data_IF_187566182399
#
_entry.id   IF_187566182399
#
_cell.length_a   1.000
_cell.length_b   1.000
_cell.length_c   1.000
_cell.angle_alpha   90.00
_cell.angle_beta   90.00
_cell.angle_gamma   90.00
#
_symmetry.space_group_name_H-M   'P 1'
#
loop_
_entity.id
_entity.type
_entity.pdbx_description
1 polymer ?
#
# COMPACT_ATOMS: atom_id res chain seq x y z
N UNK A 1 12.65 -18.64 -0.19
CA UNK A 1 14.01 -18.14 0.00
C UNK A 1 13.81 -17.75 1.25
N UNK A 2 13.17 -16.35 1.93
CA UNK A 2 13.56 -16.10 3.48
C UNK A 2 12.64 -17.08 4.59
N UNK A 3 11.76 -17.36 3.82
CA UNK A 3 10.80 -18.12 4.90
C UNK A 3 11.58 -19.57 4.57
N UNK A 4 12.31 -20.10 4.28
CA UNK A 4 13.23 -21.76 4.17
C UNK A 4 14.28 -21.37 5.18
N UNK A 5 14.31 -20.21 5.45
CA UNK A 5 15.47 -20.15 6.38
C UNK A 5 15.05 -19.63 7.73
N UNK A 6 14.08 -19.33 8.42
CA UNK A 6 13.44 -19.49 9.11
C UNK A 6 13.40 -17.95 10.10
N UNK A 7 13.61 -17.06 8.80
CA UNK A 7 13.11 -15.48 9.44
C UNK A 7 11.43 -15.45 9.23
N UNK A 8 11.34 -14.46 10.43
CA UNK A 8 9.85 -13.62 10.30
C UNK A 8 9.64 -12.91 9.11
N UNK A 9 8.91 -13.03 7.70
CA UNK A 9 8.76 -12.01 6.88
C UNK A 9 7.47 -11.05 7.05
N UNK A 10 8.14 -9.53 7.09
CA UNK A 10 6.51 -8.13 7.55
C UNK A 10 7.40 -7.85 5.65
N UNK A 11 5.76 -7.33 5.51
CA UNK A 11 5.45 -6.71 4.30
C UNK A 11 4.56 -5.33 4.62
N UNK A 12 5.42 -3.91 4.05
CA UNK A 12 4.71 -2.95 3.89
C UNK A 12 3.72 -2.81 3.13
N UNK A 13 2.52 -2.56 3.22
CA UNK A 13 1.37 -2.51 2.34
C UNK A 13 1.33 -0.58 2.26
N UNK A 14 1.17 -0.04 1.19
CA UNK A 14 0.86 1.49 0.92
C UNK A 14 -0.56 1.78 0.27
N UNK A 15 -1.63 1.78 0.42
CA UNK A 15 -2.66 1.86 -0.04
C UNK A 15 -2.65 3.36 -0.83
N UNK A 16 -3.87 3.67 -1.41
CA UNK A 16 -3.95 4.90 -2.09
C UNK A 16 -2.55 5.41 -2.62
N UNK A 17 -2.10 4.41 -3.16
CA UNK A 17 -0.69 4.76 -4.81
C UNK A 17 -1.31 5.20 -5.56
N UNK A 18 -0.83 6.35 -6.50
CA UNK A 18 -0.96 6.65 -7.55
C UNK A 18 -1.47 5.35 -8.86
N UNK A 19 -2.49 5.81 -9.45
CA UNK A 19 -3.29 5.04 -10.55
C UNK A 19 -3.57 3.58 -9.72
N UNK A 20 -3.82 3.68 -8.35
CA UNK A 20 -4.49 2.24 -7.97
C UNK A 20 -5.45 3.13 -7.04
N UNK A 21 -6.65 2.29 -7.61
CA UNK A 21 -7.94 2.29 -6.57
C UNK A 21 -8.17 2.01 -5.87
N UNK A 22 -9.45 2.35 -5.19
CA UNK A 22 -9.90 1.69 -3.63
C UNK A 22 -10.47 0.10 -3.81
N UNK A 23 -11.01 -0.27 -5.11
CA UNK A 23 -11.24 -1.83 -4.95
C UNK A 23 -9.68 -2.25 -5.35
N UNK A 24 -8.91 -2.12 -6.67
CA UNK A 24 -7.60 -2.98 -6.51
C UNK A 24 -6.93 -2.93 -5.24
N UNK A 25 -6.83 -1.93 -4.49
CA UNK A 25 -6.22 -1.64 -3.18
C UNK A 25 -6.88 -3.11 -2.26
N UNK A 26 -7.89 -3.12 -2.18
CA UNK A 26 -8.95 -4.11 -1.20
C UNK A 26 -8.67 -5.85 -2.33
N UNK A 27 -8.29 -5.79 -3.39
CA UNK A 27 -7.60 -6.74 -4.09
C UNK A 27 -6.60 -7.32 -3.70
N UNK A 28 -5.68 -6.62 -3.88
CA UNK A 28 -4.22 -6.34 -3.14
C UNK A 28 -4.30 -6.63 -1.73
N UNK A 29 -4.95 -6.80 -0.56
CA UNK A 29 -4.90 -7.41 0.71
C UNK A 29 -6.09 -8.87 0.52
N UNK A 30 -6.80 -8.95 -0.34
CA UNK A 30 -6.96 -10.09 -0.37
C UNK A 30 -6.22 -11.06 -0.55
N UNK A 31 -5.83 -10.44 -1.82
CA UNK A 31 -4.31 -11.52 -2.63
C UNK A 31 -3.03 -12.08 -1.62
N UNK A 32 -2.55 -10.88 -1.20
CA UNK A 32 -1.78 -10.71 0.41
C UNK A 32 -2.10 -11.46 1.34
N UNK A 33 -3.02 -12.58 1.99
CA UNK A 33 -3.36 -13.45 2.61
C UNK A 33 -4.14 -14.58 1.76
N UNK A 34 -4.73 -14.62 1.21
CA UNK A 34 -5.20 -15.38 0.13
C UNK A 34 -3.98 -16.41 -0.62
N UNK A 35 -2.94 -15.79 -1.48
CA UNK A 35 -2.28 -16.66 -2.42
C UNK A 35 -0.95 -17.47 -1.17
N UNK A 36 -1.18 -18.22 -1.47
CA UNK A 36 0.57 -18.70 -0.52
C UNK A 36 1.49 -18.30 -1.17
N UNK A 37 2.19 -17.45 -2.11
CA UNK A 37 3.31 -17.20 -2.26
C UNK A 37 3.38 -16.05 -1.26
N UNK A 38 2.40 -15.36 -0.52
CA UNK A 38 2.64 -13.82 0.09
C UNK A 38 3.00 -14.47 1.36
N UNK A 39 1.56 -14.53 2.36
CA UNK A 39 0.70 -15.16 3.64
C UNK A 39 2.33 -14.29 4.44
N UNK A 40 2.59 -12.80 4.79
CA UNK A 40 3.75 -12.76 5.31
C UNK A 40 3.18 -12.97 7.00
N UNK A 41 4.13 -13.42 7.69
CA UNK A 41 3.59 -12.90 9.35
C UNK A 41 3.47 -12.05 9.96
N UNK A 42 3.49 -10.61 9.62
CA UNK A 42 3.46 -8.92 9.49
C UNK A 42 3.18 -8.92 8.47
N UNK A 43 2.24 -7.25 8.98
CA UNK A 43 2.23 -6.07 7.87
C UNK A 43 2.15 -5.07 8.68
N UNK A 44 2.40 -3.97 8.16
CA UNK A 44 2.43 -2.34 8.17
C UNK A 44 1.89 -1.98 7.38
N UNK A 45 0.54 -1.31 7.74
CA UNK A 45 0.02 -0.42 7.12
C UNK A 45 0.19 1.48 6.73
N UNK A 46 0.38 1.95 5.86
CA UNK A 46 1.14 3.06 6.13
C UNK A 46 0.13 3.68 4.35
N UNK A 47 -1.05 4.21 4.65
CA UNK A 47 -1.48 5.11 3.74
C UNK A 47 -0.57 6.02 2.92
N UNK A 48 -1.06 5.94 1.76
CA UNK A 48 -0.02 7.28 1.02
C UNK A 48 -0.44 8.64 1.48
N UNK A 49 0.73 9.29 1.93
CA UNK A 49 1.08 10.51 2.35
C UNK A 49 1.43 11.51 1.03
N UNK A 50 1.03 12.72 0.95
CA UNK A 50 1.39 13.81 -0.28
C UNK A 50 2.65 14.47 0.98
N UNK A 51 3.89 14.63 0.73
CA UNK A 51 5.25 15.30 1.84
C UNK A 51 5.39 16.12 0.96
N UNK A 52 5.83 17.75 1.11
CA UNK A 52 6.32 18.36 0.40
C UNK A 52 7.58 18.31 0.41
N UNK A 53 8.11 18.09 -1.39
CA UNK A 53 9.50 17.94 -1.44
C UNK A 53 10.00 16.64 -2.27
N UNK A 54 8.51 15.62 -2.32
CA UNK A 54 8.28 14.21 -2.98
C UNK A 54 7.96 14.58 -4.22
N UNK A 55 8.29 13.58 -5.14
CA UNK A 55 7.43 13.58 -6.76
C UNK A 55 6.32 13.16 -6.75
N UNK A 56 5.57 13.05 -5.43
CA UNK A 56 4.34 12.92 -5.04
C UNK A 56 3.35 14.08 -4.70
N UNK A 57 4.11 14.79 -4.76
CA UNK A 57 3.89 16.66 -4.07
C UNK A 57 3.41 17.32 -5.78
N UNK A 58 4.53 16.99 -6.82
CA UNK A 58 4.38 17.45 -8.15
C UNK A 58 3.20 16.72 -8.54
N UNK A 59 3.01 15.83 -8.45
CA UNK A 59 1.76 15.03 -8.80
C UNK A 59 0.37 15.52 -8.76
N UNK A 60 0.45 15.60 -7.00
CA UNK A 60 -0.93 16.50 -5.88
C UNK A 60 -1.06 17.67 -6.94
N UNK A 61 0.24 18.83 -6.98
CA UNK A 61 0.01 20.26 -7.51
C UNK A 61 -0.59 19.99 -8.74
N UNK A 62 -0.30 19.41 -9.49
CA UNK A 62 -0.47 19.56 -10.98
C UNK A 62 -1.95 18.46 -11.17
N UNK A 63 -2.53 18.18 -10.18
CA UNK A 63 -4.19 17.62 -9.65
C UNK A 63 -3.98 16.38 -10.79
N UNK A 64 -2.78 15.52 -10.94
CA UNK A 64 -2.61 14.23 -11.31
C UNK A 64 -2.79 13.07 -10.40
N UNK A 65 -2.94 13.48 -8.64
CA UNK A 65 -2.74 13.03 -7.78
C UNK A 65 -3.82 13.42 -6.93
N UNK A 66 -4.54 12.66 -6.18
CA UNK A 66 -5.83 13.01 -5.51
C UNK A 66 -5.76 11.52 -4.27
N UNK A 67 -5.57 12.30 -3.14
CA UNK A 67 -5.75 11.08 -2.05
C UNK A 67 -7.42 10.71 -1.95
N UNK A 68 -7.12 9.45 -1.08
CA UNK A 68 -9.35 9.33 -0.87
C UNK A 68 -9.62 10.23 0.47
N UNK A 69 -10.84 10.45 0.27
CA UNK A 69 -11.43 11.15 1.67
C UNK A 69 -11.01 10.50 2.80
N UNK A 70 -10.66 11.28 3.97
CA UNK A 70 -9.99 10.96 5.06
C UNK A 70 -11.02 9.73 5.77
N UNK A 71 -12.44 9.78 5.64
CA UNK A 71 -13.58 8.49 6.06
C UNK A 71 -13.11 7.05 5.18
N UNK A 72 -13.12 7.27 3.74
CA UNK A 72 -12.20 6.08 3.54
C UNK A 72 -10.83 5.63 3.88
N UNK A 73 -10.08 6.20 4.80
CA UNK A 73 -8.80 5.81 5.13
C UNK A 73 -8.66 5.73 7.00
N UNK A 74 -10.17 5.87 7.63
CA UNK A 74 -10.19 5.57 9.10
C UNK A 74 -10.66 4.72 9.51
#
# INVERSE_FOLDING_TARGET
>A
MSKDTGYKVVIHMMPNLPNVGIERDLEQFIELFENPAFRPDGLKLYPTLVIRGTGLYELWKTGRYKSYPPEVLH
#
